data_IF_485020026758
#
_entry.id   IF_485020026758
#
_cell.length_a   1.000
_cell.length_b   1.000
_cell.length_c   1.000
_cell.angle_alpha   90.00
_cell.angle_beta   90.00
_cell.angle_gamma   90.00
#
_symmetry.space_group_name_H-M   'P 1'
#
loop_
_entity.id
_entity.type
_entity.pdbx_description
1 polymer ?
#
# COMPACT_ATOMS: atom_id res chain seq x y z
N UNK A 1 -14.17 15.12 4.56
CA UNK A 1 -13.23 15.37 3.89
C UNK A 1 -11.99 15.74 3.87
N UNK A 2 -11.04 15.53 5.29
CA UNK A 2 -10.20 15.34 6.29
C UNK A 2 -9.55 14.69 5.66
N UNK A 3 -10.12 12.98 6.33
CA UNK A 3 -9.40 11.76 5.19
C UNK A 3 -9.40 11.62 3.61
N UNK A 4 -9.68 11.94 2.80
CA UNK A 4 -9.99 11.94 1.25
C UNK A 4 -8.42 13.05 0.99
N UNK A 5 -8.54 14.30 1.66
CA UNK A 5 -7.02 14.90 1.44
C UNK A 5 -5.97 13.70 2.43
N UNK A 6 -6.23 13.34 3.12
CA UNK A 6 -4.49 12.84 3.77
C UNK A 6 -4.63 11.53 2.64
N UNK A 7 -5.50 10.79 2.46
CA UNK A 7 -5.56 9.77 1.27
C UNK A 7 -4.70 10.42 0.32
N UNK A 8 -4.97 11.53 -0.42
CA UNK A 8 -4.39 12.17 -1.50
C UNK A 8 -3.10 12.08 -1.51
N UNK A 9 -2.30 12.81 -0.62
CA UNK A 9 -1.17 12.91 0.01
C UNK A 9 0.05 11.63 0.24
N UNK A 10 -0.75 10.93 1.53
CA UNK A 10 -0.37 9.56 2.01
C UNK A 10 0.11 8.53 0.92
N UNK A 11 -1.08 8.09 -0.53
CA UNK A 11 -0.71 7.16 -1.27
C UNK A 11 0.91 7.62 -1.50
N UNK A 12 0.60 9.01 -2.36
CA UNK A 12 2.41 9.27 -3.50
C UNK A 12 3.36 9.09 -3.02
N UNK A 13 3.38 9.87 -1.39
CA UNK A 13 4.22 9.79 -0.58
C UNK A 13 5.14 8.50 -0.02
N UNK A 14 3.71 8.04 0.31
CA UNK A 14 4.52 6.64 0.96
C UNK A 14 4.90 5.22 -0.05
N UNK A 15 4.32 5.57 -1.24
CA UNK A 15 4.58 5.01 -2.39
C UNK A 15 6.00 5.36 -3.02
N UNK A 16 6.11 6.32 -3.01
CA UNK A 16 7.67 7.19 -3.82
C UNK A 16 8.41 6.74 -2.49
N UNK A 17 8.66 6.82 -1.24
CA UNK A 17 9.86 6.42 -0.23
C UNK A 17 9.58 5.26 -0.14
N UNK A 18 8.44 4.34 -0.69
CA UNK A 18 8.74 2.75 -0.77
C UNK A 18 9.96 2.44 -1.90
N UNK A 19 9.66 3.17 -3.27
CA UNK A 19 10.09 2.64 -3.98
C UNK A 19 12.17 3.55 -3.55
N UNK A 20 11.99 4.52 -3.17
CA UNK A 20 13.56 4.86 -2.39
C UNK A 20 14.01 4.07 -1.69
N UNK A 21 13.44 3.38 -0.64
CA UNK A 21 13.83 2.46 0.38
C UNK A 21 14.25 1.30 -0.44
N UNK A 22 13.76 0.49 -1.26
CA UNK A 22 14.11 -0.08 -2.57
C UNK A 22 15.28 -0.10 -3.00
N UNK A 23 15.17 0.72 -3.59
CA UNK A 23 16.42 1.75 -4.42
C UNK A 23 17.87 2.16 -3.53
N UNK A 24 17.28 2.27 -2.69
CA UNK A 24 18.68 2.48 -1.17
C UNK A 24 19.22 1.24 -0.89
N UNK A 25 18.75 0.44 -1.78
CA UNK A 25 18.71 -0.96 -0.66
C UNK A 25 18.72 -1.71 0.67
N UNK A 26 17.18 -1.24 0.49
CA UNK A 26 16.45 -1.43 2.26
C UNK A 26 15.21 -1.80 1.76
N UNK A 27 15.32 -3.06 0.96
CA UNK A 27 13.79 -3.75 0.58
C UNK A 27 13.20 -4.29 2.21
N UNK A 28 13.66 -4.72 2.99
CA UNK A 28 12.98 -4.88 4.56
C UNK A 28 12.00 -3.27 4.57
N UNK A 29 12.98 -2.26 4.67
CA UNK A 29 11.95 -0.75 5.25
C UNK A 29 10.65 -0.44 4.24
N UNK A 30 11.59 -1.10 2.68
CA UNK A 30 10.54 -1.05 1.72
C UNK A 30 9.45 -1.42 1.94
N UNK A 31 9.10 -3.19 2.26
CA UNK A 31 7.70 -3.61 2.06
C UNK A 31 7.40 -2.70 3.74
N UNK A 32 7.61 -2.09 4.94
CA UNK A 32 6.79 -1.86 6.00
C UNK A 32 6.46 -0.38 5.14
N UNK A 33 7.43 0.37 4.90
CA UNK A 33 6.84 1.79 4.23
C UNK A 33 5.52 1.63 3.38
N UNK A 34 5.21 0.29 2.49
CA UNK A 34 4.76 -0.31 1.48
C UNK A 34 3.47 -0.74 2.46
N UNK A 35 3.57 -1.56 3.45
CA UNK A 35 2.54 -1.42 4.38
C UNK A 35 1.13 0.00 4.68
N UNK A 36 2.59 0.48 5.17
CA UNK A 36 1.75 1.68 5.59
C UNK A 36 0.59 2.07 4.85
N UNK A 37 1.33 2.06 3.64
CA UNK A 37 0.39 3.19 2.58
C UNK A 37 -0.92 1.98 2.59
N UNK A 38 -1.09 0.74 2.80
CA UNK A 38 -2.47 -0.02 2.07
C UNK A 38 -3.20 0.19 2.88
N UNK A 39 -3.64 0.84 4.03
CA UNK A 39 -5.40 1.67 4.50
C UNK A 39 -5.57 2.19 3.50
N UNK A 40 -4.31 3.68 3.21
CA UNK A 40 -5.25 4.81 2.51
C UNK A 40 -5.46 4.35 0.48
N UNK A 41 -4.83 3.23 0.07
CA UNK A 41 -4.81 2.27 -1.03
C UNK A 41 -6.55 1.72 -0.75
N UNK A 42 -6.54 0.86 0.31
CA UNK A 42 -7.83 -0.08 0.42
C UNK A 42 -9.03 0.83 0.51
N UNK A 43 -8.97 2.39 1.50
CA UNK A 43 -9.93 3.25 1.33
C UNK A 43 -10.12 4.10 0.04
N UNK A 44 -9.38 4.20 -0.83
CA UNK A 44 -9.12 4.42 -2.26
C UNK A 44 -10.14 3.82 -3.00
N UNK A 45 -9.72 2.52 -3.10
CA UNK A 45 -9.93 1.77 -3.71
C UNK A 45 -11.39 1.30 -3.64
N UNK A 46 -12.15 0.77 -2.56
CA UNK A 46 -13.29 1.11 -1.98
C UNK A 46 -14.12 2.16 -2.43
N UNK A 47 -14.02 3.34 -2.37
CA UNK A 47 -14.46 4.48 -2.70
C UNK A 47 -14.78 4.53 -3.93
N UNK A 48 -13.83 3.93 -4.68
CA UNK A 48 -13.65 4.01 -6.09
C UNK A 48 -14.43 2.46 -6.91
N UNK A 49 -14.77 2.06 -6.13
CA UNK A 49 -15.42 0.31 -6.43
C UNK A 49 -17.19 0.80 -5.93
N UNK A 50 -17.64 1.81 -5.06
CA UNK A 50 -18.93 1.91 -4.15
C UNK A 50 -19.30 3.37 -5.55
N UNK A 51 -18.20 4.26 -5.98
CA UNK A 51 -19.04 5.23 -6.66
C UNK A 51 -18.64 5.23 -8.04
N UNK A 52 -17.76 4.06 -8.48
CA UNK A 52 -17.79 3.78 -10.19
C UNK A 52 -17.21 2.37 -10.65
N UNK A 53 -17.94 1.65 -9.81
CA UNK A 53 -18.53 0.19 -10.60
C UNK A 53 -16.80 -0.38 -10.14
N UNK A 54 -15.87 0.45 -10.28
CA UNK A 54 -14.30 -0.24 -10.01
C UNK A 54 -14.15 -1.54 -8.92
N UNK A 55 -15.10 -2.74 -9.14
CA UNK A 55 -14.79 -3.78 -8.24
C UNK A 55 -13.05 -4.03 -8.33
N UNK A 56 -12.45 -4.60 -9.44
CA UNK A 56 -11.60 -4.96 -9.91
C UNK A 56 -10.28 -4.44 -9.02
N UNK A 57 -10.16 -3.04 -9.32
CA UNK A 57 -9.41 -2.62 -8.41
C UNK A 57 -8.84 -2.36 -7.12
N UNK A 58 -10.51 -2.66 -6.15
CA UNK A 58 -10.58 -2.77 -4.83
C UNK A 58 -10.65 -4.39 -4.37
N UNK A 59 -10.63 -5.48 -5.51
CA UNK A 59 -9.86 -6.57 -5.38
C UNK A 59 -8.36 -6.49 -5.58
N UNK A 60 -7.70 -6.20 -6.60
CA UNK A 60 -6.20 -6.37 -6.33
C UNK A 60 -5.52 -5.82 -5.44
N UNK A 61 -6.34 -4.50 -4.80
CA UNK A 61 -5.53 -3.49 -3.60
C UNK A 61 -5.44 -4.40 -2.33
N UNK A 62 -7.14 -5.40 -1.45
CA UNK A 62 -6.61 -6.52 -1.15
C UNK A 62 -5.31 -7.56 -1.48
N UNK A 63 -5.80 -8.47 -2.69
CA UNK A 63 -4.92 -9.10 -2.92
C UNK A 63 -2.86 -8.46 -2.27
N UNK A 64 -2.47 -6.87 -3.13
CA UNK A 64 -1.35 -6.59 -2.76
C UNK A 64 -1.17 -6.27 -1.14
N UNK A 65 -2.36 -6.14 -0.55
CA UNK A 65 -2.08 -5.72 0.49
C UNK A 65 -1.72 -7.08 1.51
N UNK A 66 -2.13 -8.24 1.11
CA UNK A 66 -1.89 -9.57 1.22
C UNK A 66 -0.61 -10.06 0.75
N UNK A 67 0.27 -9.93 -0.13
CA UNK A 67 1.52 -10.28 -0.83
C UNK A 67 2.66 -9.04 0.04
N UNK A 68 2.06 -7.91 0.26
CA UNK A 68 3.12 -7.39 1.00
C UNK A 68 3.23 -7.88 2.38
N UNK A 69 2.11 -7.91 3.24
CA UNK A 69 2.11 -8.90 4.90
C UNK A 69 2.78 -10.12 4.57
N UNK A 70 2.57 -10.65 3.52
CA UNK A 70 3.66 -12.45 3.42
C UNK A 70 5.00 -11.74 3.12
N UNK A 71 5.29 -10.51 2.38
CA UNK A 71 6.61 -10.17 2.36
C UNK A 71 7.27 -9.98 3.39
N UNK A 72 6.68 -9.06 4.16
CA UNK A 72 7.15 -9.06 5.48
C UNK A 72 7.30 -9.79 6.60
N UNK A 73 6.40 -10.48 6.57
CA UNK A 73 6.48 -12.27 7.03
C UNK A 73 7.84 -12.92 6.44
N UNK A 74 8.13 -13.12 5.40
CA UNK A 74 9.11 -14.14 5.10
C UNK A 74 10.57 -13.21 5.27
N UNK A 75 11.03 -12.06 5.12
CA UNK A 75 11.88 -10.66 5.35
C UNK A 75 12.38 -10.92 6.87
N UNK A 76 11.31 -11.75 7.95
CA UNK A 76 11.99 -11.25 9.26
C UNK A 76 11.76 -12.55 9.82
N UNK A 77 11.10 -13.76 9.23
CA UNK A 77 10.67 -15.39 10.15
C UNK A 77 11.93 -15.66 9.51
N UNK A 78 12.71 -15.76 7.95
CA UNK A 78 13.55 -16.70 7.28
C UNK A 78 15.17 -16.59 7.55
N UNK A 79 14.95 -14.83 8.22
CA UNK A 79 16.61 -14.23 7.83
C UNK A 79 16.69 -13.88 9.93
#
# INVERSE_FOLDING_TARGET
MLFNALTQIAIPVLTVATQIAIALKFPQWGLVINMLAQPFWIYSAWKSYKKAGQIGLFITTILVTIIIGLGIINYWVKY
#
